data_IF_456335501728
#
_entry.id   IF_456335501728
#
_cell.length_a   1.000
_cell.length_b   1.000
_cell.length_c   1.000
_cell.angle_alpha   90.00
_cell.angle_beta   90.00
_cell.angle_gamma   90.00
#
_symmetry.space_group_name_H-M   'P 1'
#
loop_
_entity.id
_entity.type
_entity.pdbx_description
1 polymer ?
#
# COMPACT_ATOMS: atom_id res chain seq x y z
N UNK A 1 38.15 0.26 40.88
CA UNK A 1 38.21 0.50 39.81
C UNK A 1 36.69 0.63 39.30
N UNK A 2 36.41 1.57 37.86
CA UNK A 2 34.78 1.63 37.90
C UNK A 2 34.92 0.78 36.33
N UNK A 3 33.99 -0.49 36.84
CA UNK A 3 33.78 -1.31 35.05
C UNK A 3 32.74 -0.02 34.45
N UNK A 4 33.37 0.19 33.39
CA UNK A 4 32.68 1.10 32.61
C UNK A 4 32.00 0.10 31.99
N UNK A 5 30.53 0.16 31.49
CA UNK A 5 29.45 -0.89 31.07
C UNK A 5 29.82 -1.02 29.76
N UNK A 6 29.99 -1.53 28.95
CA UNK A 6 30.44 -1.49 27.41
C UNK A 6 28.88 -1.46 26.92
N UNK A 7 28.82 -0.48 26.43
CA UNK A 7 27.74 -0.17 25.16
C UNK A 7 28.02 -1.25 24.00
N UNK A 8 27.26 -2.04 23.92
CA UNK A 8 27.54 -2.54 21.91
C UNK A 8 26.37 -2.12 21.58
N UNK A 9 26.30 -1.19 20.49
CA UNK A 9 25.50 -0.62 19.79
C UNK A 9 24.91 -1.89 18.71
N UNK A 10 23.72 -2.26 18.78
CA UNK A 10 23.04 -3.13 17.68
C UNK A 10 21.95 -2.21 16.86
N UNK A 11 23.15 -2.36 15.57
CA UNK A 11 21.98 -2.35 14.23
C UNK A 11 21.23 -2.74 13.65
N UNK A 12 19.85 -2.19 14.17
CA UNK A 12 18.67 -2.89 13.25
C UNK A 12 18.06 -1.84 12.56
N UNK A 13 17.46 -2.88 11.28
CA UNK A 13 17.11 -2.43 10.49
C UNK A 13 15.78 -2.20 10.70
N UNK A 14 15.01 -0.78 10.32
CA UNK A 14 13.99 0.32 10.88
C UNK A 14 12.94 -0.05 10.36
N UNK A 15 11.89 -0.38 10.76
CA UNK A 15 10.53 -1.18 10.84
C UNK A 15 9.75 -0.07 9.93
N UNK A 16 9.34 -0.24 8.44
CA UNK A 16 9.50 0.27 7.13
C UNK A 16 8.38 0.35 7.24
N UNK A 17 6.96 0.67 6.77
CA UNK A 17 5.80 1.26 6.23
C UNK A 17 5.78 1.90 5.09
N UNK A 18 5.13 0.88 4.11
CA UNK A 18 5.19 1.55 2.35
C UNK A 18 4.56 2.34 2.06
N UNK A 19 4.40 3.65 1.41
CA UNK A 19 3.03 3.78 1.10
C UNK A 19 2.87 3.64 -0.73
N UNK A 20 1.89 2.73 -1.00
CA UNK A 20 1.86 2.86 -2.46
C UNK A 20 0.48 3.81 -2.52
N UNK A 21 1.06 4.71 -3.55
CA UNK A 21 0.04 5.71 -4.26
C UNK A 21 -0.56 5.55 -5.32
N UNK A 22 -1.68 5.69 -5.38
CA UNK A 22 -2.90 5.69 -6.88
C UNK A 22 -3.23 7.15 -7.19
N UNK A 23 -2.78 7.71 -8.10
CA UNK A 23 -2.51 9.09 -8.93
C UNK A 23 -3.20 9.06 -10.27
N UNK A 24 -4.55 10.38 -10.07
CA UNK A 24 -5.16 10.16 -11.01
C UNK A 24 -4.81 11.55 -11.50
N UNK A 25 -3.99 12.21 -12.33
CA UNK A 25 -3.64 13.54 -13.13
C UNK A 25 -3.97 13.83 -14.02
N UNK A 26 -4.95 15.22 -14.23
CA UNK A 26 -5.20 15.66 -15.38
C UNK A 26 -4.16 16.83 -16.03
N UNK A 27 -4.39 16.56 -17.35
CA UNK A 27 -3.27 17.89 -17.78
C UNK A 27 -4.29 18.77 -18.81
N UNK A 28 -3.85 19.99 -18.83
CA UNK A 28 -4.34 21.01 -19.98
C UNK A 28 -3.49 21.06 -21.32
N UNK A 29 -3.87 19.86 -22.65
CA UNK A 29 -3.02 20.03 -23.72
C UNK A 29 -3.05 21.10 -24.28
N UNK A 30 -3.65 22.19 -24.34
CA UNK A 30 -3.21 23.11 -24.69
C UNK A 30 -2.08 23.86 -24.03
N UNK A 31 -1.49 23.91 -22.76
CA UNK A 31 -0.51 24.38 -22.30
C UNK A 31 0.75 24.01 -22.20
N UNK A 32 0.83 23.01 -22.89
CA UNK A 32 2.16 21.82 -22.80
C UNK A 32 2.24 21.19 -24.20
N UNK A 33 3.59 21.05 -24.86
CA UNK A 33 3.78 19.51 -25.76
C UNK A 33 4.26 18.50 -25.14
N UNK A 34 4.10 18.42 -23.58
CA UNK A 34 4.13 16.76 -22.62
C UNK A 34 3.45 16.09 -23.51
N UNK A 35 3.54 14.94 -23.61
CA UNK A 35 3.05 13.76 -23.66
C UNK A 35 2.41 13.02 -22.38
N UNK A 36 1.20 12.38 -22.12
CA UNK A 36 0.76 11.51 -20.79
C UNK A 36 1.86 10.77 -20.53
N UNK A 37 3.14 9.83 -20.73
CA UNK A 37 3.99 9.59 -20.07
C UNK A 37 4.91 10.44 -19.84
N UNK A 38 4.93 11.08 -20.63
CA UNK A 38 6.43 12.45 -20.21
C UNK A 38 5.77 12.95 -18.71
N UNK A 39 4.34 13.20 -18.68
CA UNK A 39 4.08 14.16 -17.59
C UNK A 39 3.99 13.04 -16.15
N UNK A 40 3.81 11.66 -16.70
CA UNK A 40 3.72 10.41 -15.54
C UNK A 40 5.38 10.46 -14.82
N UNK A 41 6.61 10.38 -16.14
CA UNK A 41 8.13 10.41 -15.54
C UNK A 41 8.32 12.20 -15.01
N UNK A 42 7.41 13.26 -15.01
CA UNK A 42 7.76 14.22 -14.02
C UNK A 42 7.21 14.14 -12.65
N UNK A 43 6.24 13.50 -12.64
CA UNK A 43 5.23 13.58 -11.21
C UNK A 43 5.80 12.19 -10.42
N UNK A 44 6.80 11.08 -10.81
CA UNK A 44 7.77 9.93 -10.69
C UNK A 44 8.72 10.63 -10.49
N UNK A 45 9.56 11.29 -11.06
CA UNK A 45 10.77 11.93 -10.86
C UNK A 45 10.64 12.90 -9.03
N UNK A 46 9.24 13.35 -9.02
CA UNK A 46 9.43 14.77 -8.40
C UNK A 46 8.92 13.68 -6.85
N UNK A 47 7.61 12.42 -7.18
CA UNK A 47 7.85 11.81 -6.34
C UNK A 47 8.58 11.10 -5.42
N UNK A 48 10.17 10.64 -6.24
CA UNK A 48 11.38 10.19 -5.83
C UNK A 48 11.87 11.04 -4.87
N UNK A 49 11.95 12.25 -5.48
CA UNK A 49 12.72 13.54 -4.94
C UNK A 49 11.88 13.85 -3.06
N UNK A 50 11.17 13.90 -3.44
CA UNK A 50 10.07 13.70 -2.14
C UNK A 50 10.47 12.56 -0.97
N UNK A 51 10.16 11.47 -1.49
CA UNK A 51 10.49 10.65 -0.90
C UNK A 51 12.10 10.49 -0.22
N UNK A 52 13.14 10.52 -0.73
CA UNK A 52 14.08 10.43 -0.69
C UNK A 52 14.41 11.62 0.86
N UNK A 53 13.84 12.63 0.37
CA UNK A 53 14.41 13.95 0.69
C UNK A 53 13.28 14.24 2.15
N UNK A 54 12.44 14.21 2.23
CA UNK A 54 11.08 13.98 3.61
C UNK A 54 10.87 12.75 4.45
N UNK A 55 10.94 12.03 3.47
CA UNK A 55 10.39 10.29 3.96
C UNK A 55 11.44 9.31 4.72
N UNK A 56 12.72 9.34 3.95
CA UNK A 56 13.53 8.48 4.96
C UNK A 56 13.98 9.08 5.70
N UNK A 57 13.72 9.55 6.88
CA UNK A 57 14.29 9.86 8.31
C UNK A 57 13.28 9.09 9.34
N UNK A 58 13.93 9.29 10.51
CA UNK A 58 12.52 8.90 11.52
C UNK A 58 12.03 10.11 11.75
N UNK A 59 10.65 9.91 12.71
CA UNK A 59 9.62 11.24 13.29
C UNK A 59 9.17 12.07 11.99
N UNK A 60 9.68 11.69 10.25
CA UNK A 60 8.55 12.48 9.10
C UNK A 60 7.44 11.69 8.79
N UNK A 61 6.30 12.66 9.04
CA UNK A 61 5.16 12.51 8.38
C UNK A 61 4.82 12.51 7.29
N UNK A 62 4.15 11.45 6.62
CA UNK A 62 3.45 11.34 5.39
C UNK A 62 2.28 12.65 5.50
N UNK A 63 2.66 13.99 4.39
CA UNK A 63 1.17 15.10 4.28
C UNK A 63 0.33 14.69 3.50
N UNK A 64 -0.36 13.81 3.20
CA UNK A 64 -1.14 13.74 1.88
C UNK A 64 -1.53 15.35 1.02
N UNK A 65 -1.81 16.30 1.78
CA UNK A 65 -1.69 17.55 0.90
C UNK A 65 -0.69 18.34 0.67
N UNK A 66 0.34 17.82 1.21
CA UNK A 66 1.95 18.25 0.68
C UNK A 66 1.90 17.31 -0.52
N UNK A 67 1.68 16.14 -0.72
CA UNK A 67 1.93 15.54 -2.06
C UNK A 67 0.72 15.68 -2.97
N UNK A 68 0.25 16.29 -2.77
CA UNK A 68 -1.34 16.37 -3.81
C UNK A 68 -0.85 17.93 -4.52
N UNK A 69 0.16 18.62 -3.92
CA UNK A 69 0.11 19.79 -4.06
C UNK A 69 1.77 19.79 -4.79
N UNK A 70 2.23 18.94 -4.49
CA UNK A 70 3.64 18.30 -5.06
C UNK A 70 3.14 18.14 -7.08
N UNK A 71 2.32 17.60 -6.57
CA UNK A 71 2.10 16.64 -7.61
C UNK A 71 1.59 17.85 -8.85
N UNK A 72 0.45 18.47 -8.09
CA UNK A 72 -0.06 19.55 -9.08
C UNK A 72 0.95 20.69 -9.43
N UNK A 73 2.20 21.18 -8.35
CA UNK A 73 3.41 21.70 -9.08
C UNK A 73 4.26 21.52 -9.85
N UNK A 74 4.03 19.87 -10.09
CA UNK A 74 5.42 19.14 -10.88
C UNK A 74 5.35 19.57 -12.13
N UNK A 75 4.24 20.42 -13.17
CA UNK A 75 4.23 20.75 -14.08
C UNK A 75 3.33 21.78 -14.53
N UNK A 76 3.41 22.50 -14.94
CA UNK A 76 2.14 24.32 -14.68
C UNK A 76 0.55 23.80 -15.57
N UNK A 77 0.76 22.53 -16.33
CA UNK A 77 -0.23 22.23 -17.48
C UNK A 77 -0.88 21.06 -16.57
N UNK A 78 -0.70 20.49 -15.40
CA UNK A 78 -1.45 19.76 -14.34
C UNK A 78 -2.80 20.70 -14.29
N UNK A 79 -3.98 20.31 -14.36
CA UNK A 79 -4.86 21.01 -13.40
C UNK A 79 -5.87 20.54 -12.20
N UNK A 80 -5.30 19.11 -12.11
CA UNK A 80 -5.99 18.59 -10.86
C UNK A 80 -5.46 17.16 -10.50
N UNK A 81 -5.02 16.62 -9.40
CA UNK A 81 -5.38 15.39 -9.32
C UNK A 81 -5.75 14.86 -8.13
N UNK A 82 -6.24 13.31 -8.22
CA UNK A 82 -7.10 13.01 -7.37
C UNK A 82 -5.91 11.61 -6.84
N UNK A 83 -5.10 11.88 -5.57
CA UNK A 83 -4.32 10.95 -4.51
C UNK A 83 -4.58 9.92 -4.06
N UNK A 84 -4.85 8.73 -3.75
CA UNK A 84 -4.71 8.07 -2.63
C UNK A 84 -4.12 7.08 -2.41
N UNK A 85 -4.16 6.70 -1.19
CA UNK A 85 -3.10 6.48 -0.48
C UNK A 85 -3.14 4.87 0.24
N UNK A 86 -2.17 3.96 0.12
CA UNK A 86 -2.68 2.70 0.84
C UNK A 86 -1.12 2.41 1.67
N UNK A 87 -1.28 1.47 2.53
CA UNK A 87 -0.02 0.97 3.35
C UNK A 87 0.31 -0.33 3.04
N UNK A 88 1.62 -0.56 2.70
CA UNK A 88 1.94 -1.72 2.57
C UNK A 88 3.33 -2.25 3.87
N UNK A 89 3.24 -3.04 4.06
CA UNK A 89 4.16 -4.08 5.12
C UNK A 89 4.92 -5.49 4.34
N UNK A 90 5.84 -5.76 4.56
CA UNK A 90 6.43 -6.99 4.02
C UNK A 90 6.41 -7.99 5.64
N UNK A 91 6.40 -9.60 5.31
CA UNK A 91 6.70 -10.05 6.08
C UNK A 91 7.31 -11.22 5.60
N UNK A 92 8.80 -12.17 6.03
CA UNK A 92 9.06 -13.46 5.67
C UNK A 92 8.76 -14.48 6.32
N UNK A 93 8.03 -15.24 6.02
CA UNK A 93 7.64 -16.60 5.60
C UNK A 93 8.66 -17.25 6.28
N UNK A 94 9.04 -18.19 7.65
CA UNK A 94 9.66 -19.34 7.37
C UNK A 94 9.36 -20.07 6.64
N UNK A 95 9.81 -20.70 5.73
CA UNK A 95 9.42 -21.64 4.55
C UNK A 95 9.43 -23.24 5.02
N UNK A 96 8.24 -23.78 4.92
CA UNK A 96 7.44 -25.02 5.24
C UNK A 96 7.43 -25.62 6.88
N UNK A 97 7.13 -24.25 7.58
CA UNK A 97 7.17 -24.68 9.14
C UNK A 97 5.96 -23.70 9.24
N UNK A 98 5.19 -24.28 10.15
CA UNK A 98 3.81 -24.07 10.58
C UNK A 98 3.84 -22.38 11.66
N UNK A 99 4.05 -21.33 11.32
CA UNK A 99 4.34 -20.11 12.10
C UNK A 99 2.85 -19.35 12.26
N UNK A 100 3.12 -18.39 13.42
CA UNK A 100 1.86 -17.14 13.37
C UNK A 100 3.22 -16.15 13.17
N UNK A 101 2.36 -15.09 12.67
CA UNK A 101 3.07 -13.50 12.05
C UNK A 101 1.79 -12.55 12.71
N UNK A 102 2.78 -11.56 13.37
CA UNK A 102 2.11 -10.43 13.93
C UNK A 102 2.91 -9.54 12.74
N UNK A 103 1.66 -8.66 12.22
CA UNK A 103 2.51 -7.13 11.41
C UNK A 103 1.72 -5.63 11.79
N UNK A 104 2.32 -5.05 12.67
CA UNK A 104 2.00 -4.00 12.94
C UNK A 104 2.63 -2.97 12.00
N UNK A 105 1.37 -2.00 11.72
CA UNK A 105 1.02 -0.95 10.80
C UNK A 105 1.68 0.52 11.47
N UNK A 106 0.88 0.29 12.81
CA UNK A 106 0.95 1.33 13.75
C UNK A 106 -0.16 2.69 13.00
N UNK A 107 -0.77 2.28 12.32
CA UNK A 107 -1.53 3.29 11.57
C UNK A 107 -3.22 2.92 11.82
N UNK A 108 -4.19 3.53 12.03
CA UNK A 108 -5.82 3.28 11.83
C UNK A 108 -6.12 2.80 10.55
N UNK A 109 -6.74 1.29 10.77
CA UNK A 109 -7.29 1.09 9.01
C UNK A 109 -8.26 1.72 9.02
N UNK A 110 -9.21 1.37 7.85
CA UNK A 110 -10.45 2.21 7.65
C UNK A 110 -11.37 1.72 7.59
N UNK A 111 -11.65 1.72 8.93
CA UNK A 111 -13.29 0.45 9.07
C UNK A 111 -13.99 1.51 9.96
N UNK A 112 -15.14 2.16 9.34
CA UNK A 112 -16.28 2.99 9.88
C UNK A 112 -17.04 2.55 10.60
N UNK A 113 -17.41 1.12 9.93
CA UNK A 113 -18.72 0.29 10.86
C UNK A 113 -18.50 -1.35 10.60
N UNK A 114 -18.60 -2.73 11.76
CA UNK A 114 -18.45 -3.55 11.49
C UNK A 114 -19.45 -3.89 10.28
N UNK A 115 -18.50 -4.95 9.28
CA UNK A 115 -19.07 -5.17 8.42
C UNK A 115 -18.92 -4.64 7.16
N UNK A 116 -18.03 -3.17 7.16
CA UNK A 116 -17.60 -2.58 6.53
C UNK A 116 -16.57 -3.48 5.13
N UNK A 117 -17.56 -3.10 4.18
CA UNK A 117 -16.85 -3.96 2.75
C UNK A 117 -16.52 -5.66 3.05
N UNK A 118 -17.31 -6.10 3.54
CA UNK A 118 -17.40 -7.47 4.32
C UNK A 118 -17.00 -8.26 2.77
N UNK A 119 -18.00 -7.91 1.97
CA UNK A 119 -18.50 -8.63 0.72
C UNK A 119 -17.48 -8.53 -0.35
N UNK A 120 -16.97 -7.09 -0.31
CA UNK A 120 -15.81 -7.01 -1.17
C UNK A 120 -14.25 -7.34 -1.10
N UNK A 121 -14.04 -7.80 0.25
CA UNK A 121 -12.62 -8.23 0.66
C UNK A 121 -12.36 -7.23 1.56
N UNK A 122 -13.05 -6.45 2.41
CA UNK A 122 -12.45 -5.82 3.21
C UNK A 122 -11.68 -4.51 2.77
N UNK A 123 -10.36 -4.24 3.64
CA UNK A 123 -9.53 -3.21 3.77
C UNK A 123 -7.83 -3.77 3.61
N UNK A 124 -8.20 -5.00 3.45
CA UNK A 124 -6.69 -5.60 3.48
C UNK A 124 -6.34 -6.54 1.91
N UNK A 125 -5.17 -6.37 2.09
CA UNK A 125 -5.00 -7.58 0.82
C UNK A 125 -3.64 -8.27 1.19
N UNK A 126 -2.85 -9.34 0.43
CA UNK A 126 -1.92 -9.70 0.32
C UNK A 126 -1.33 -9.87 -1.33
N UNK A 127 -0.16 -10.34 -1.49
CA UNK A 127 0.23 -11.11 -2.34
C UNK A 127 0.06 -12.63 -2.10
N UNK A 128 0.57 -13.05 -3.45
CA UNK A 128 -0.04 -14.90 -3.33
C UNK A 128 0.93 -15.52 -2.67
N UNK A 129 0.79 -16.50 -2.27
CA UNK A 129 1.18 -17.58 -1.57
C UNK A 129 1.18 -19.06 -1.97
N UNK A 130 2.07 -20.20 -1.27
CA UNK A 130 1.22 -21.60 -1.63
C UNK A 130 1.41 -21.29 -0.40
N UNK A 131 0.88 -22.78 0.27
CA UNK A 131 0.39 -23.54 1.38
C UNK A 131 0.90 -24.96 1.56
N UNK A 132 0.77 -25.58 2.47
CA UNK A 132 1.11 -27.14 2.52
C UNK A 132 -0.01 -27.62 2.39
N UNK A 133 -0.28 -28.70 1.91
CA UNK A 133 -1.58 -29.46 1.89
C UNK A 133 -2.16 -28.67 0.30
N UNK A 134 -2.09 -27.49 0.19
CA UNK A 134 -2.51 -27.22 -1.45
C UNK A 134 -1.42 -26.26 -2.20
N UNK A 135 -0.41 -27.09 -3.23
CA UNK A 135 0.39 -26.76 -3.63
C UNK A 135 -0.03 -25.97 -5.26
N UNK A 136 -1.24 -25.77 -5.57
CA UNK A 136 -2.06 -25.87 -6.75
C UNK A 136 -2.39 -24.27 -6.80
N UNK A 137 -3.21 -24.42 -5.85
CA UNK A 137 -4.20 -23.13 -5.94
C UNK A 137 -2.57 -22.11 -5.03
N UNK A 138 -2.99 -20.79 -5.68
CA UNK A 138 -2.26 -19.57 -5.26
C UNK A 138 -3.54 -18.98 -4.13
N UNK A 139 -2.98 -18.93 -2.80
CA UNK A 139 -3.57 -18.26 -1.66
C UNK A 139 -3.11 -16.58 -2.19
N UNK A 140 -4.03 -16.37 -0.94
CA UNK A 140 -4.09 -14.50 -0.41
C UNK A 140 -4.95 -14.44 0.64
N UNK A 141 -4.76 -13.26 1.77
CA UNK A 141 -5.27 -12.81 2.87
C UNK A 141 -5.97 -11.89 1.64
N UNK A 142 -7.38 -11.53 2.76
CA UNK A 142 -8.02 -10.62 2.76
C UNK A 142 -8.73 -10.53 4.60
N UNK A 143 -9.78 -9.63 5.04
CA UNK A 143 -10.63 -9.18 5.99
C UNK A 143 -11.86 -9.26 5.60
N UNK A 144 -12.61 -9.62 6.64
CA UNK A 144 -14.24 -9.90 6.78
C UNK A 144 -14.99 -8.13 6.99
N UNK A 145 -14.13 -7.06 7.27
CA UNK A 145 -15.14 -6.05 7.77
C UNK A 145 -15.03 -6.32 9.68
N UNK A 146 -14.95 -7.28 9.94
CA UNK A 146 -15.48 -7.91 11.41
C UNK A 146 -14.34 -8.04 12.13
N UNK A 147 -13.24 -7.65 11.91
CA UNK A 147 -11.55 -8.39 12.85
C UNK A 147 -11.33 -9.74 12.44
N UNK A 148 -11.52 -10.39 11.49
CA UNK A 148 -10.89 -11.62 10.97
C UNK A 148 -10.24 -11.59 9.56
N UNK A 149 -9.13 -12.22 9.75
CA UNK A 149 -8.17 -12.53 8.30
C UNK A 149 -8.99 -13.78 8.06
N UNK A 150 -9.18 -13.58 6.69
CA UNK A 150 -9.51 -14.99 5.77
C UNK A 150 -8.98 -15.81 4.60
N UNK A 151 -8.67 -16.41 4.19
CA UNK A 151 -7.70 -17.51 3.39
C UNK A 151 -8.28 -17.59 1.81
N UNK A 152 -8.19 -17.00 1.04
CA UNK A 152 -9.02 -17.75 -0.12
C UNK A 152 -8.37 -17.27 -1.28
N UNK A 153 -8.26 -18.53 -2.22
CA UNK A 153 -8.09 -18.15 -3.83
C UNK A 153 -8.89 -18.13 -4.67
N UNK A 154 -8.50 -17.40 -5.93
CA UNK A 154 -9.43 -16.66 -6.89
C UNK A 154 -9.19 -18.27 -8.34
N UNK A 155 -10.77 -18.64 -8.44
CA UNK A 155 -11.31 -19.96 -9.43
C UNK A 155 -11.70 -19.34 -10.38
N UNK A 156 -11.59 -19.37 -11.57
CA UNK A 156 -12.43 -18.82 -13.02
C UNK A 156 -12.68 -17.33 -12.31
N UNK A 157 -11.73 -16.37 -11.65
CA UNK A 157 -12.43 -15.32 -11.17
C UNK A 157 -13.08 -15.24 -10.24
N UNK A 158 -13.44 -15.74 -9.23
CA UNK A 158 -13.99 -15.56 -7.91
C UNK A 158 -13.46 -16.01 -6.66
N UNK A 159 -13.04 -15.55 -5.61
CA UNK A 159 -13.22 -15.73 -4.67
C UNK A 159 -13.49 -17.01 -3.88
N UNK A 160 -12.56 -17.81 -3.05
CA UNK A 160 -12.75 -19.17 -3.25
C UNK A 160 -12.55 -19.02 -2.10
N UNK A 161 -12.87 -19.59 -0.77
CA UNK A 161 -12.67 -19.03 0.85
C UNK A 161 -12.30 -20.39 1.47
N UNK A 162 -11.02 -20.43 1.96
CA UNK A 162 -10.68 -21.86 2.31
C UNK A 162 -10.72 -21.93 3.82
N UNK A 163 -10.16 -20.63 4.40
CA UNK A 163 -10.69 -20.39 5.99
C UNK A 163 -11.11 -19.31 6.27
N UNK A 164 -12.33 -19.16 7.30
CA UNK A 164 -12.52 -17.44 7.48
C UNK A 164 -11.86 -16.63 8.69
N UNK A 165 -11.30 -17.78 9.21
CA UNK A 165 -10.57 -17.33 10.89
C UNK A 165 -9.02 -17.59 10.19
N UNK A 166 -8.32 -17.40 9.56
CA UNK A 166 -6.34 -17.34 9.27
C UNK A 166 -6.49 -16.51 10.57
N UNK A 167 -7.02 -14.90 10.85
CA UNK A 167 -6.13 -14.66 11.33
C UNK A 167 -6.86 -13.51 12.23
N UNK A 168 -6.62 -12.46 12.60
CA UNK A 168 -7.44 -11.66 13.24
C UNK A 168 -6.80 -10.00 12.82
N UNK A 169 -7.53 -8.88 12.73
CA UNK A 169 -7.45 -7.40 12.39
C UNK A 169 -7.95 -6.45 13.70
N UNK A 170 -7.20 -5.82 14.12
CA UNK A 170 -7.12 -4.61 14.96
C UNK A 170 -7.32 -3.03 14.02
N UNK A 171 -8.07 -2.81 13.39
CA UNK A 171 -8.58 -1.78 12.79
C UNK A 171 -7.74 -0.46 13.38
N UNK A 172 -8.18 -0.30 14.77
CA UNK A 172 -7.83 0.73 15.48
C UNK A 172 -6.56 1.02 15.81
N UNK A 173 -5.77 0.05 16.02
CA UNK A 173 -4.61 -0.09 16.30
C UNK A 173 -3.48 -0.28 15.07
N UNK A 174 -3.87 -0.56 13.75
CA UNK A 174 -3.54 -1.09 13.00
C UNK A 174 -2.51 -2.05 12.48
N UNK A 175 -3.62 -3.54 13.71
CA UNK A 175 -2.45 -4.47 13.80
C UNK A 175 -2.80 -6.06 13.11
N UNK A 176 -2.48 -6.58 12.31
CA UNK A 176 -2.78 -7.97 11.87
C UNK A 176 -1.76 -8.78 12.45
N UNK A 177 -2.23 -9.97 12.29
CA UNK A 177 -2.36 -11.12 13.56
C UNK A 177 -2.57 -12.53 13.04
N UNK A 178 -1.62 -12.97 11.90
CA UNK A 178 -1.92 -14.54 10.95
C UNK A 178 -1.84 -15.57 12.40
N UNK A 179 -2.90 -16.49 12.10
CA UNK A 179 -2.49 -17.37 13.35
C UNK A 179 -1.17 -18.57 12.21
N UNK A 180 -1.18 -19.96 13.12
CA UNK A 180 -0.39 -20.33 12.60
C UNK A 180 0.04 -21.37 11.04
N UNK A 181 0.33 -20.89 10.41
CA UNK A 181 0.07 -20.92 8.69
C UNK A 181 1.65 -21.56 7.79
N UNK A 182 1.76 -22.78 7.55
CA UNK A 182 2.47 -23.12 6.80
C UNK A 182 2.84 -23.03 5.31
N UNK A 183 3.37 -22.16 4.82
CA UNK A 183 4.09 -21.56 3.55
C UNK A 183 4.91 -21.90 2.94
N UNK A 184 5.37 -22.67 2.01
CA UNK A 184 5.87 -23.24 1.13
C UNK A 184 6.46 -23.24 0.36
N UNK A 185 5.77 -21.63 -0.27
CA UNK A 185 6.33 -20.75 -0.91
C UNK A 185 5.55 -19.42 -1.44
N UNK A 186 6.36 -18.25 -1.74
CA UNK A 186 5.65 -17.06 -1.91
C UNK A 186 5.68 -16.66 -3.81
N UNK A 187 4.59 -16.00 -3.59
CA UNK A 187 4.76 -15.74 -5.26
C UNK A 187 5.61 -14.74 -5.83
N UNK A 188 5.74 -14.71 -7.28
CA UNK A 188 6.86 -13.63 -7.80
C UNK A 188 6.08 -12.31 -7.32
N UNK A 189 6.60 -10.75 -7.19
CA UNK A 189 5.86 -9.22 -6.92
C UNK A 189 6.28 -8.81 -8.12
N UNK A 190 6.04 -8.24 -8.92
CA UNK A 190 6.10 -7.43 -9.78
C UNK A 190 7.14 -7.84 -10.81
N UNK A 191 6.60 -8.95 -11.46
CA UNK A 191 7.79 -9.83 -12.11
C UNK A 191 8.90 -10.36 -11.36
N UNK A 192 9.28 -9.74 -10.18
CA UNK A 192 10.33 -10.03 -9.41
C UNK A 192 10.36 -11.47 -8.52
N UNK A 193 11.45 -12.12 -8.32
CA UNK A 193 11.29 -13.05 -7.52
C UNK A 193 11.39 -12.34 -6.06
N UNK A 194 10.21 -12.73 -4.91
CA UNK A 194 10.09 -12.53 -4.06
C UNK A 194 9.88 -13.70 -2.58
N UNK A 195 10.66 -13.45 -1.60
CA UNK A 195 11.10 -13.71 -0.47
C UNK A 195 10.10 -13.95 0.45
N UNK A 196 9.03 -12.57 0.00
CA UNK A 196 8.21 -11.93 1.37
C UNK A 196 7.11 -11.89 0.28
N UNK A 197 6.00 -12.02 1.64
CA UNK A 197 4.17 -11.56 1.25
C UNK A 197 4.36 -10.17 1.76
N UNK A 198 3.76 -9.56 0.93
CA UNK A 198 3.43 -7.86 1.24
C UNK A 198 2.01 -8.24 1.62
N UNK A 199 1.48 -7.16 2.43
CA UNK A 199 0.22 -6.90 3.27
C UNK A 199 0.02 -5.80 2.82
N UNK A 200 -1.40 -5.49 2.43
CA UNK A 200 -1.73 -4.07 2.00
C UNK A 200 -2.62 -3.49 2.85
N UNK A 201 -3.20 -2.44 3.38
CA UNK A 201 -4.62 -2.24 3.98
C UNK A 201 -4.64 -0.78 3.63
N UNK A 202 -6.30 -0.32 3.64
CA UNK A 202 -6.70 1.29 3.51
C UNK A 202 -5.88 1.64 4.38
N UNK A 203 -5.39 2.97 5.09
CA UNK A 203 -5.83 3.61 6.39
C UNK A 203 -7.31 4.40 6.40
N UNK A 204 -7.06 4.83 7.34
CA UNK A 204 -8.67 5.40 8.08
C UNK A 204 -8.07 6.77 7.54
N UNK A 205 -6.90 7.78 7.87
CA UNK A 205 -6.61 8.59 7.20
C UNK A 205 -5.19 9.05 5.98
N UNK A 206 -5.47 9.47 4.99
CA UNK A 206 -4.58 9.69 4.20
C UNK A 206 -3.48 10.31 4.63
N UNK A 207 -3.24 11.13 5.54
CA UNK A 207 -2.59 11.62 6.49
C UNK A 207 -1.33 10.12 7.34
N UNK A 208 -0.28 10.19 7.13
CA UNK A 208 0.29 8.83 8.05
C UNK A 208 1.35 9.34 8.58
N UNK A 209 1.59 8.96 10.18
CA UNK A 209 2.46 9.37 11.13
C UNK A 209 3.10 8.41 11.72
N UNK A 210 4.73 8.37 11.23
CA UNK A 210 4.86 6.66 12.17
C UNK A 210 5.19 6.99 13.24
N UNK A 211 5.37 5.53 14.24
CA UNK A 211 5.96 5.34 15.13
C UNK A 211 7.32 5.50 15.49
N UNK A 212 7.87 6.00 17.03
CA UNK A 212 9.03 6.55 17.41
C UNK A 212 10.33 5.44 16.11
N UNK A 213 10.19 3.89 16.10
CA UNK A 213 11.19 3.76 15.30
C UNK A 213 11.01 2.81 13.81
N UNK A 214 9.64 3.65 13.33
CA UNK A 214 9.57 3.14 12.23
C UNK A 214 9.96 4.61 11.09
N UNK A 215 9.71 3.92 10.19
CA UNK A 215 9.95 5.19 8.42
C UNK A 215 9.18 4.81 7.26
N UNK A 216 8.94 5.39 6.92
CA UNK A 216 7.88 6.15 5.87
C UNK A 216 8.55 5.96 4.28
N UNK A 217 8.28 5.20 3.38
CA UNK A 217 9.19 5.05 2.19
C UNK A 217 7.67 5.04 1.39
N UNK A 218 7.64 5.95 0.11
CA UNK A 218 7.21 5.76 -0.98
C UNK A 218 7.54 4.82 -1.65
N UNK A 219 6.61 3.79 -1.94
CA UNK A 219 6.71 2.32 -2.81
C UNK A 219 6.26 3.06 -4.49
N UNK A 220 7.58 3.12 -4.99
CA UNK A 220 7.53 3.61 -6.42
C UNK A 220 7.32 2.22 -7.45
N UNK A 221 7.73 1.29 -6.98
CA UNK A 221 7.53 0.31 -7.98
C UNK A 221 5.87 -0.35 -8.34
N UNK A 222 5.32 0.09 -7.36
CA UNK A 222 3.96 -0.17 -6.91
C UNK A 222 3.03 0.99 -6.77
N UNK A 223 3.38 1.85 -6.98
CA UNK A 223 2.81 2.95 -7.03
C UNK A 223 1.89 3.29 -8.47
N UNK A 224 0.88 3.39 -8.77
CA UNK A 224 0.34 3.65 -10.18
C UNK A 224 -0.13 4.81 -10.43
N UNK A 225 0.73 5.98 -11.24
CA UNK A 225 0.64 7.28 -11.98
C UNK A 225 -0.24 6.96 -13.62
N UNK A 226 -1.70 7.53 -13.69
CA UNK A 226 -2.37 7.39 -14.60
C UNK A 226 -2.71 9.46 -14.95
N UNK A 227 -1.80 9.23 -16.43
CA UNK A 227 -1.99 11.04 -16.61
C UNK A 227 -3.12 11.16 -17.95
N UNK A 228 -4.30 12.17 -17.79
CA UNK A 228 -5.18 11.61 -18.82
C UNK A 228 -5.14 13.68 -19.41
N UNK A 229 -5.60 13.22 -20.51
CA UNK A 229 -6.14 14.93 -20.81
C UNK A 229 -7.12 15.67 -19.87
N UNK A 230 -7.65 16.95 -19.88
CA UNK A 230 -8.65 17.28 -18.70
C UNK A 230 -9.40 18.24 -20.00
N UNK A 231 -10.24 17.65 -20.02
CA UNK A 231 -11.65 17.59 -21.44
C UNK A 231 -12.22 18.85 -20.68
N UNK A 232 -12.88 19.22 -19.69
CA UNK A 232 -13.12 20.31 -19.69
C UNK A 232 -12.27 21.91 -19.91
N UNK A 233 -11.15 21.38 -19.62
CA UNK A 233 -10.03 22.75 -19.75
C UNK A 233 -9.72 22.39 -21.17
N UNK A 234 -10.26 21.78 -22.21
CA UNK A 234 -9.56 22.14 -23.68
C UNK A 234 -11.13 22.45 -24.63
N UNK A 235 -12.26 22.70 -23.57
CA UNK A 235 -13.49 23.12 -24.15
C UNK A 235 -14.44 22.23 -25.08
N UNK A 236 -14.27 21.01 -24.76
CA UNK A 236 -15.16 19.99 -25.33
C UNK A 236 -16.60 19.91 -24.86
N UNK A 237 -17.62 20.40 -25.55
CA UNK A 237 -18.90 20.67 -24.96
C UNK A 237 -19.58 19.43 -24.68
N UNK A 238 -19.04 18.27 -25.03
CA UNK A 238 -19.47 17.29 -24.71
C UNK A 238 -18.66 16.67 -23.87
N UNK A 239 -17.96 17.35 -23.16
CA UNK A 239 -17.23 16.89 -21.63
C UNK A 239 -17.86 16.94 -20.46
N UNK A 240 -19.38 15.71 -20.97
CA UNK A 240 -19.55 15.48 -19.62
C UNK A 240 -18.63 14.90 -18.62
N UNK A 241 -18.93 15.27 -17.08
CA UNK A 241 -18.20 14.18 -16.32
C UNK A 241 -18.25 13.52 -15.80
N UNK A 242 -18.40 12.00 -16.58
CA UNK A 242 -18.95 11.38 -16.05
C UNK A 242 -17.76 10.64 -14.72
N UNK A 243 -18.35 11.39 -13.44
CA UNK A 243 -17.42 10.78 -12.32
C UNK A 243 -17.41 9.82 -11.96
N UNK A 244 -16.04 9.20 -12.12
CA UNK A 244 -15.53 8.50 -11.46
C UNK A 244 -15.87 8.34 -9.20
N UNK A 245 -17.41 8.38 -9.07
CA UNK A 245 -17.32 8.37 -7.70
C UNK A 245 -17.96 6.41 -8.02
N UNK A 246 -16.89 6.04 -7.49
CA UNK A 246 -16.81 4.55 -7.28
C UNK A 246 -16.09 4.61 -6.07
#
# INVERSE_FOLDING_TARGET
PFTVASITPVIVDPDTVFLILDVSARFNSNLTSETSDSLESIITNSLTSFNNSNLKSFNNAFRHSQVTRLIDDSNSSIVSNITRVVLGKFFTPTIADARGYVINFNNRFFNPHAGHNADNGGVIASTGFKVSGDTINEMFFDDDGNGSIRRFFISAGVKTYVDLSAGTVDYINGVITLKSINIISVSNVDNSTSTQVRLTAIPDSSDIVPVRNQLLEIDLVNTIINVIIDTLSVGDPNSVSTGDLA
#
